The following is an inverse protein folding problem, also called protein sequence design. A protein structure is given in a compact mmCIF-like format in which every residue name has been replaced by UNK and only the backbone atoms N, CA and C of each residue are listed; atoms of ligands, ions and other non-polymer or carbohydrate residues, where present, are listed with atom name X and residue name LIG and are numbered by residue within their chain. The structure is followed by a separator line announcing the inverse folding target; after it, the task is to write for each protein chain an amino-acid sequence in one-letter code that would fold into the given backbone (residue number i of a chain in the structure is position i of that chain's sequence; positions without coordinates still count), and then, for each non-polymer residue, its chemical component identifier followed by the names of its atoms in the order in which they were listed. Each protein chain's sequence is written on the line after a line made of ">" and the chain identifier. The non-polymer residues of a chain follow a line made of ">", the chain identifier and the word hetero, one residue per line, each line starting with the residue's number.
data_IF_330095611241
#
_entry.id   IF_330095611241
#
_cell.length_a   1.000
_cell.length_b   1.000
_cell.length_c   1.000
_cell.angle_alpha   90.00
_cell.angle_beta   90.00
_cell.angle_gamma   90.00
#
_symmetry.space_group_name_H-M   'P 1'
#
loop_
_entity.id
_entity.type
_entity.pdbx_description
1 polymer ?
#
# COMPACT_ATOMS: atom_id res chain seq x y z
N UNK A 1 -16.60 -5.82 -11.54
CA UNK A 1 -15.65 -5.65 -10.74
C UNK A 1 -15.00 -5.89 -9.45
N UNK A 2 -14.26 -6.64 -9.30
CA UNK A 2 -13.46 -6.75 -7.70
C UNK A 2 -13.73 -5.41 -6.69
N UNK A 3 -14.02 -5.06 -5.48
CA UNK A 3 -14.24 -3.65 -4.64
C UNK A 3 -12.46 -3.69 -4.55
N UNK A 4 -11.97 -2.66 -4.98
CA UNK A 4 -10.59 -2.11 -4.88
C UNK A 4 -11.03 -1.34 -3.48
N UNK A 5 -9.81 -1.93 -2.69
CA UNK A 5 -9.80 -1.39 -0.80
C UNK A 5 -7.84 -0.99 -0.96
N UNK A 6 -8.06 -0.09 0.00
CA UNK A 6 -6.04 0.49 0.49
C UNK A 6 -5.68 -0.91 1.17
N UNK A 7 -4.62 -1.49 1.01
CA UNK A 7 -4.00 -1.87 2.12
C UNK A 7 -2.92 -1.64 2.16
N UNK A 8 -2.34 -1.99 3.80
CA UNK A 8 -0.61 -1.23 3.62
C UNK A 8 -0.29 -2.13 4.73
N UNK A 9 1.50 -1.78 4.49
CA UNK A 9 2.19 -2.98 5.17
C UNK A 9 3.20 -1.81 5.65
N UNK A 10 3.77 -1.78 7.05
CA UNK A 10 5.01 -1.22 7.44
C UNK A 10 5.46 -2.03 7.54
N UNK A 11 7.04 -1.36 6.93
CA UNK A 11 8.07 -1.82 6.37
C UNK A 11 9.53 -1.35 6.90
N UNK A 12 10.61 -1.97 7.37
CA UNK A 12 11.79 -1.78 8.28
C UNK A 12 11.59 -0.54 9.33
N UNK A 13 10.40 -0.86 9.85
CA UNK A 13 10.20 0.33 11.14
C UNK A 13 10.23 1.73 10.74
N UNK A 14 10.30 2.21 9.40
CA UNK A 14 10.63 3.56 9.19
C UNK A 14 9.55 3.56 8.00
N UNK A 15 8.87 2.81 7.43
CA UNK A 15 7.97 3.21 5.71
C UNK A 15 6.95 2.53 6.00
N UNK A 16 5.76 3.49 5.55
CA UNK A 16 4.61 2.52 5.03
C UNK A 16 4.74 2.47 3.83
N UNK A 17 4.17 1.48 3.39
CA UNK A 17 3.91 1.08 1.50
C UNK A 17 2.58 0.72 1.48
N UNK A 18 1.73 1.04 0.79
CA UNK A 18 0.26 1.12 0.33
C UNK A 18 -0.07 0.61 -0.97
N UNK A 19 -0.98 -0.13 -1.48
CA UNK A 19 -1.57 -0.11 -2.46
C UNK A 19 -3.29 -0.45 -2.35
N UNK A 20 -3.67 0.02 -3.14
CA UNK A 20 -5.50 -0.19 -3.67
C UNK A 20 -5.27 -1.93 -4.18
N UNK A 21 -5.91 -2.49 -4.01
CA UNK A 21 -6.10 -4.13 -4.58
C UNK A 21 -7.45 -4.95 -4.33
N UNK A 22 -8.00 -5.59 -4.71
CA UNK A 22 -8.96 -6.47 -5.10
C UNK A 22 -8.94 -7.22 -3.24
N UNK A 23 -7.86 -7.89 -2.73
CA UNK A 23 -7.67 -8.24 -1.70
C UNK A 23 -6.46 -8.67 -1.13
N UNK A 24 -6.03 -9.19 0.33
CA UNK A 24 -5.20 -8.88 1.30
C UNK A 24 -3.69 -9.79 0.27
N UNK A 25 -4.27 -10.71 -0.16
CA UNK A 25 -3.45 -11.45 -1.38
C UNK A 25 -2.86 -10.50 -2.15
N UNK A 26 -3.58 -9.96 -2.77
CA UNK A 26 -3.11 -9.14 -4.19
C UNK A 26 -2.32 -7.92 -3.40
N UNK A 27 -2.84 -7.45 -2.85
CA UNK A 27 -2.02 -6.57 -2.15
C UNK A 27 -0.60 -6.56 -1.83
N UNK A 28 -0.20 -7.92 -1.17
CA UNK A 28 1.10 -8.41 -0.47
C UNK A 28 2.05 -8.85 -2.04
N UNK A 29 1.20 -9.51 -3.24
CA UNK A 29 1.76 -10.06 -4.05
C UNK A 29 2.54 -8.75 -4.95
N UNK A 30 1.76 -7.54 -4.92
CA UNK A 30 2.31 -6.39 -5.46
C UNK A 30 3.31 -5.67 -4.54
N UNK A 31 3.05 -5.45 -3.47
CA UNK A 31 4.08 -5.30 -2.58
C UNK A 31 5.42 -6.10 -2.53
N UNK A 32 5.53 -7.32 -2.84
CA UNK A 32 5.96 -8.63 -2.54
C UNK A 32 6.47 -8.67 -1.24
N UNK A 33 5.22 -8.81 -0.49
CA UNK A 33 5.55 -9.31 1.12
C UNK A 33 4.69 -10.55 1.20
N UNK A 34 4.15 -11.09 2.38
CA UNK A 34 3.28 -12.13 2.58
C UNK A 34 2.07 -11.20 3.21
N UNK A 35 1.01 -12.25 2.95
CA UNK A 35 -0.61 -11.16 3.55
C UNK A 35 -0.81 -11.11 5.37
N UNK A 36 0.51 -12.04 5.62
CA UNK A 36 0.39 -11.84 7.46
C UNK A 36 0.75 -10.48 7.68
N UNK A 37 1.77 -9.67 6.85
CA UNK A 37 2.47 -8.48 7.14
C UNK A 37 1.18 -7.40 7.11
N UNK A 38 0.53 -7.49 6.20
CA UNK A 38 -0.78 -6.74 5.58
C UNK A 38 -1.52 -6.38 6.84
N UNK A 39 -1.60 -5.25 7.34
CA UNK A 39 -2.51 -4.71 8.08
C UNK A 39 -3.34 -4.35 7.61
N UNK A 40 -4.89 -4.75 7.63
CA UNK A 40 -6.32 -3.59 7.67
C UNK A 40 -6.06 -2.53 7.62
N UNK A 41 -6.67 -1.36 6.99
CA UNK A 41 -6.09 -0.33 6.93
C UNK A 41 -7.31 0.77 8.06
N UNK A 42 -6.70 0.30 9.79
CA UNK A 42 -7.77 1.31 10.24
C UNK A 42 -6.66 2.18 11.54
N UNK A 43 -5.67 2.29 11.32
CA UNK A 43 -4.90 2.62 12.37
C UNK A 43 -4.30 4.13 12.21
N UNK A 44 -4.38 5.18 11.22
CA UNK A 44 -3.40 5.96 11.06
C UNK A 44 -3.33 6.79 10.02
N UNK A 45 -4.16 6.62 8.97
CA UNK A 45 -4.39 7.38 7.60
C UNK A 45 -5.65 8.21 7.55
N UNK A 46 -5.51 9.45 6.81
CA UNK A 46 -6.58 10.25 6.59
C UNK A 46 -7.46 9.58 5.45
N UNK A 47 -8.27 10.63 5.23
CA UNK A 47 -9.10 10.16 3.78
C UNK A 47 -8.57 10.27 2.60
N UNK A 48 -7.62 11.25 2.59
CA UNK A 48 -6.49 11.90 1.66
C UNK A 48 -5.82 10.90 1.16
N UNK A 49 -5.31 10.29 2.16
CA UNK A 49 -4.82 8.81 1.67
C UNK A 49 -5.01 7.55 0.91
N UNK A 50 -6.06 7.61 1.65
CA UNK A 50 -7.06 6.44 0.85
C UNK A 50 -7.61 6.75 -0.74
N UNK A 51 -7.47 8.32 -0.73
CA UNK A 51 -8.00 8.68 -2.53
C UNK A 51 -6.50 8.41 -3.28
N UNK A 52 -5.84 8.53 -2.78
CA UNK A 52 -4.23 8.31 -3.41
C UNK A 52 -4.48 6.88 -3.74
N UNK A 53 -4.65 6.02 -2.96
CA UNK A 53 -4.53 4.48 -3.13
C UNK A 53 -5.41 4.22 -4.29
N UNK A 54 -6.80 4.49 -4.21
CA UNK A 54 -8.11 4.59 -5.06
C UNK A 54 -7.83 5.03 -6.33
N UNK A 55 -7.57 6.39 -6.34
CA UNK A 55 -7.31 6.76 -7.24
C UNK A 55 -6.28 6.04 -8.77
N UNK A 56 -5.26 5.18 -8.15
CA UNK A 56 -4.65 4.10 -9.50
C UNK A 56 -4.25 3.04 -8.63
N UNK A 57 -5.33 1.68 -8.57
CA UNK A 57 -5.43 0.58 -8.41
C UNK A 57 -4.03 -0.30 -8.73
N UNK A 58 -3.12 -0.95 -7.74
CA UNK A 58 -2.45 -1.74 -8.53
C UNK A 58 -1.32 -1.26 -8.68
N UNK A 59 -1.09 0.36 -8.21
CA UNK A 59 0.21 0.98 -7.85
C UNK A 59 0.65 1.11 -6.38
N UNK A 60 1.49 0.70 -5.93
CA UNK A 60 2.55 0.64 -4.98
C UNK A 60 2.87 2.31 -4.29
N UNK A 61 2.72 2.19 -3.69
CA UNK A 61 2.97 3.87 -2.92
C UNK A 61 4.10 3.62 -1.49
N UNK A 62 5.01 4.39 -1.58
CA UNK A 62 5.94 4.40 -0.31
C UNK A 62 5.95 5.85 0.24
N UNK A 63 5.41 5.89 1.84
CA UNK A 63 6.10 7.37 2.60
C UNK A 63 6.74 7.11 3.90
N UNK A 64 7.31 7.53 4.35
CA UNK A 64 7.99 7.16 5.81
C UNK A 64 7.44 7.80 6.72
N UNK A 65 6.86 6.72 7.86
CA UNK A 65 6.29 6.46 9.03
C UNK A 65 6.21 8.08 9.65
N UNK A 66 7.99 8.47 9.78
CA UNK A 66 8.11 9.75 10.43
C UNK A 66 8.40 11.15 9.53
N UNK A 67 7.53 12.41 9.72
CA UNK A 67 8.04 13.02 8.44
C UNK A 67 6.58 13.47 7.78
N UNK A 68 6.52 14.78 6.98
CA UNK A 68 5.29 15.04 5.75
C UNK A 68 5.79 15.18 4.55
N UNK A 69 6.38 13.27 4.21
CA UNK A 69 6.79 13.48 3.17
C UNK A 69 5.77 13.11 2.24
N UNK A 70 5.61 13.43 0.91
CA UNK A 70 4.42 12.74 0.14
C UNK A 70 4.56 11.48 -0.11
N UNK A 71 3.29 10.79 -0.66
CA UNK A 71 3.75 9.36 -0.86
C UNK A 71 4.19 9.30 -2.55
N UNK A 72 5.17 8.85 -2.53
CA UNK A 72 6.48 8.49 -3.75
C UNK A 72 5.49 6.99 -4.59
N UNK A 73 5.77 7.15 -5.75
CA UNK A 73 5.37 5.88 -6.20
C UNK A 73 6.83 4.61 -6.14
N UNK A 74 6.59 3.36 -6.11
CA UNK A 74 7.57 2.75 -6.09
C UNK A 74 7.26 1.53 -7.07
N UNK A 75 7.81 0.81 -8.07
CA UNK A 75 7.88 -0.14 -8.39
C UNK A 75 7.07 -1.46 -8.43
N UNK A 76 6.13 -2.15 -8.50
CA UNK A 76 5.56 -3.14 -7.97
C UNK A 76 6.35 -4.41 -8.07
N UNK A 77 6.02 -5.07 -6.87
CA UNK A 77 7.33 -6.52 -7.11
C UNK A 77 7.17 -7.32 -8.31
N UNK A 78 5.75 -7.37 -8.49
CA UNK A 78 5.56 -8.32 -9.49
C UNK A 78 6.12 -8.11 -11.02
N UNK A 79 6.38 -6.69 -11.24
CA UNK A 79 6.65 -6.31 -12.41
C UNK A 79 8.75 -6.35 -13.03
N UNK A 80 9.48 -6.88 -11.59
CA UNK A 80 10.38 -7.25 -11.45
C UNK A 80 10.99 -8.73 -11.85
N UNK A 81 10.09 -9.50 -12.79
CA UNK A 81 10.12 -10.79 -12.73
C UNK A 81 10.06 -10.95 -14.39
#
# INVERSE_FOLDING_TARGET
>A
MPKMKPYAVELDGLHVVMVAAPSKKAAAELIGTTMYMMTTWEGGMNDDDEAVALAQPGVVFRRRIIGSEPWQKIPAAIQSR
#
